data_IF_981594785482
#
_entry.id   IF_981594785482
#
_cell.length_a   1.000
_cell.length_b   1.000
_cell.length_c   1.000
_cell.angle_alpha   90.00
_cell.angle_beta   90.00
_cell.angle_gamma   90.00
#
_symmetry.space_group_name_H-M   'P 1'
#
loop_
_entity.id
_entity.type
_entity.pdbx_description
1 polymer ?
#
# COMPACT_ATOMS: atom_id res chain seq x y z
N UNK A 1 -45.69 24.96 -33.68
CA UNK A 1 -44.73 23.81 -33.12
C UNK A 1 -43.21 24.55 -33.26
N UNK A 2 -42.50 25.39 -33.94
CA UNK A 2 -41.43 25.38 -34.33
C UNK A 2 -40.47 25.55 -33.21
N UNK A 3 -40.91 26.77 -32.42
CA UNK A 3 -40.45 27.44 -31.84
C UNK A 3 -40.02 26.50 -30.46
N UNK A 4 -40.59 25.47 -30.29
CA UNK A 4 -39.93 24.26 -29.92
C UNK A 4 -38.93 23.47 -29.80
N UNK A 5 -39.07 23.04 -31.35
CA UNK A 5 -38.02 22.59 -31.29
C UNK A 5 -36.48 23.36 -31.40
N UNK A 6 -36.56 24.46 -31.91
CA UNK A 6 -35.37 25.35 -32.55
C UNK A 6 -34.86 25.51 -30.72
N UNK A 7 -35.03 25.83 -29.23
CA UNK A 7 -35.34 25.99 -28.19
C UNK A 7 -34.48 24.38 -27.36
N UNK A 8 -34.62 23.63 -28.17
CA UNK A 8 -34.58 21.91 -27.97
C UNK A 8 -33.08 22.02 -28.86
N UNK A 9 -32.67 22.06 -29.59
CA UNK A 9 -31.77 22.13 -30.15
C UNK A 9 -30.91 22.88 -29.89
N UNK A 10 -30.98 24.39 -29.76
CA UNK A 10 -30.23 25.16 -28.67
C UNK A 10 -29.38 25.10 -27.41
N UNK A 11 -30.07 23.71 -26.71
CA UNK A 11 -30.02 23.93 -25.47
C UNK A 11 -29.15 22.49 -25.52
N UNK A 12 -29.13 21.69 -26.47
CA UNK A 12 -28.52 20.35 -27.09
C UNK A 12 -27.13 20.74 -27.43
N UNK A 13 -27.16 22.01 -28.35
CA UNK A 13 -25.50 22.47 -28.60
C UNK A 13 -24.60 23.04 -27.68
N UNK A 14 -25.92 23.99 -26.91
CA UNK A 14 -24.84 24.61 -25.71
C UNK A 14 -24.40 23.11 -24.46
N UNK A 15 -25.06 22.22 -24.45
CA UNK A 15 -24.77 21.30 -23.58
C UNK A 15 -23.55 20.12 -23.87
N UNK A 16 -23.42 20.06 -25.48
CA UNK A 16 -22.57 19.19 -26.21
C UNK A 16 -21.02 20.29 -25.86
N UNK A 17 -20.82 21.59 -26.32
CA UNK A 17 -20.49 22.34 -26.41
C UNK A 17 -19.83 22.44 -24.93
N UNK A 18 -20.46 22.47 -23.62
CA UNK A 18 -20.13 22.92 -22.15
C UNK A 18 -19.27 21.51 -22.02
N UNK A 19 -19.34 19.96 -22.22
CA UNK A 19 -19.44 18.87 -22.35
C UNK A 19 -17.97 18.73 -22.93
N UNK A 20 -18.14 19.48 -24.12
CA UNK A 20 -16.65 19.48 -25.00
C UNK A 20 -15.43 20.35 -24.92
N UNK A 21 -15.82 21.33 -23.95
CA UNK A 21 -15.03 22.53 -22.98
C UNK A 21 -14.44 21.52 -22.30
N UNK A 22 -15.40 21.12 -21.55
CA UNK A 22 -14.93 20.36 -20.03
C UNK A 22 -14.03 19.16 -20.32
N UNK A 23 -14.39 18.31 -21.39
CA UNK A 23 -12.74 17.11 -21.33
C UNK A 23 -12.32 18.07 -21.89
N UNK A 24 -11.55 18.91 -23.16
CA UNK A 24 -10.30 19.84 -23.43
C UNK A 24 -9.58 20.53 -22.59
N UNK A 25 -10.41 20.98 -21.52
CA UNK A 25 -9.97 21.95 -20.43
C UNK A 25 -9.20 20.60 -19.56
N UNK A 26 -9.48 19.77 -19.25
CA UNK A 26 -9.45 19.10 -18.20
C UNK A 26 -7.89 17.86 -19.00
N UNK A 27 -8.08 17.71 -20.53
CA UNK A 27 -7.15 16.70 -20.91
C UNK A 27 -5.56 17.62 -21.24
N UNK A 28 -5.99 19.60 -21.54
CA UNK A 28 -4.80 20.23 -21.38
C UNK A 28 -4.41 20.25 -20.33
N UNK A 29 -4.94 20.52 -18.78
CA UNK A 29 -4.11 20.82 -17.63
C UNK A 29 -3.96 18.86 -17.30
N UNK A 30 -4.32 18.27 -17.44
CA UNK A 30 -3.63 16.83 -17.38
C UNK A 30 -2.25 16.59 -17.75
N UNK A 31 -2.40 17.12 -19.57
CA UNK A 31 -1.11 17.10 -19.98
C UNK A 31 -0.20 18.31 -19.42
N UNK A 32 -0.47 19.59 -18.95
CA UNK A 32 0.33 20.91 -18.29
C UNK A 32 1.18 20.46 -16.77
N UNK A 33 0.38 19.35 -16.41
CA UNK A 33 0.76 18.87 -15.03
C UNK A 33 1.70 17.76 -15.27
N UNK A 34 1.74 17.16 -16.08
CA UNK A 34 2.45 16.14 -16.50
C UNK A 34 3.84 16.45 -17.11
N UNK A 35 3.97 17.73 -17.68
CA UNK A 35 5.22 18.34 -17.93
C UNK A 35 5.88 19.32 -16.86
N UNK A 36 5.06 19.32 -15.77
CA UNK A 36 6.02 20.16 -14.78
C UNK A 36 6.67 19.30 -14.18
N UNK A 37 8.16 19.16 -13.71
CA UNK A 37 8.81 18.36 -13.48
C UNK A 37 9.12 17.79 -11.81
N UNK A 38 7.79 18.35 -11.13
CA UNK A 38 7.64 18.17 -9.63
C UNK A 38 6.17 18.20 -8.76
N UNK A 39 6.07 17.40 -8.22
CA UNK A 39 4.99 17.20 -6.68
C UNK A 39 3.29 17.79 -7.17
N UNK A 40 3.55 18.16 -8.01
CA UNK A 40 1.93 19.12 -8.03
C UNK A 40 1.03 17.68 -8.89
N UNK A 41 1.69 16.86 -9.55
CA UNK A 41 1.10 15.22 -10.23
C UNK A 41 0.55 14.65 -9.20
N UNK A 42 -0.74 14.23 -9.11
CA UNK A 42 -2.44 13.86 -7.70
C UNK A 42 -2.58 13.06 -8.53
N UNK A 43 -3.47 11.80 -8.14
CA UNK A 43 -3.99 11.13 -8.47
C UNK A 43 -4.98 9.98 -7.42
N UNK A 44 -5.52 9.28 -8.22
CA UNK A 44 -6.57 8.60 -6.47
C UNK A 44 -5.51 7.51 -6.00
N UNK A 45 -4.30 6.37 -6.88
CA UNK A 45 -3.16 5.72 -6.70
C UNK A 45 -1.94 6.38 -7.52
N UNK A 46 -0.99 5.45 -7.43
CA UNK A 46 0.03 5.78 -8.46
C UNK A 46 -0.37 4.82 -9.98
N UNK A 47 -1.33 3.94 -9.92
CA UNK A 47 -1.62 3.27 -11.32
C UNK A 47 -2.44 4.16 -12.09
N UNK A 48 -3.30 5.23 -11.60
CA UNK A 48 -3.92 6.14 -12.13
C UNK A 48 -3.15 7.27 -12.31
N UNK A 49 -1.84 7.98 -11.88
CA UNK A 49 -0.96 8.66 -12.27
C UNK A 49 -0.39 8.38 -12.87
N UNK A 50 0.70 7.49 -13.37
CA UNK A 50 0.70 6.57 -14.60
C UNK A 50 0.05 6.73 -15.53
N UNK A 51 -1.10 6.41 -15.78
CA UNK A 51 -2.20 6.48 -16.80
C UNK A 51 -2.44 7.59 -17.16
N UNK A 52 -2.67 8.72 -16.36
CA UNK A 52 -2.52 9.76 -16.68
C UNK A 52 -1.56 10.72 -17.39
N UNK A 53 -0.07 10.11 -16.30
CA UNK A 53 1.07 10.97 -16.82
C UNK A 53 2.30 9.87 -17.27
N UNK A 54 1.91 9.38 -19.08
CA UNK A 54 2.78 8.18 -18.92
C UNK A 54 3.90 8.65 -18.96
N UNK A 55 4.69 9.53 -18.81
CA UNK A 55 5.78 9.99 -19.19
C UNK A 55 6.50 9.86 -17.65
N UNK A 56 5.82 9.47 -16.55
CA UNK A 56 6.43 8.74 -14.97
C UNK A 56 7.35 7.26 -15.08
N UNK A 57 6.63 6.71 -16.14
CA UNK A 57 6.94 5.35 -15.97
C UNK A 57 9.04 5.54 -15.83
N UNK A 58 9.21 4.37 -15.00
CA UNK A 58 10.42 4.09 -14.73
C UNK A 58 10.85 5.36 -13.92
N UNK A 59 9.98 6.73 -13.14
CA UNK A 59 10.33 7.82 -12.67
C UNK A 59 9.65 7.14 -10.94
N UNK A 60 10.37 6.11 -10.92
CA UNK A 60 10.44 5.98 -9.02
C UNK A 60 10.70 7.12 -8.33
N UNK A 61 9.77 7.51 -6.86
CA UNK A 61 9.81 8.67 -6.24
C UNK A 61 8.42 8.86 -5.42
N UNK A 62 8.86 10.14 -4.37
CA UNK A 62 7.63 10.27 -4.37
C UNK A 62 6.34 10.98 -4.65
N UNK A 63 5.20 10.21 -4.50
CA UNK A 63 4.04 11.43 -5.39
C UNK A 63 3.02 11.67 -4.15
N UNK A 64 2.28 12.47 -4.62
CA UNK A 64 0.84 13.00 -3.86
C UNK A 64 -0.19 11.68 -4.56
N UNK A 65 -0.69 11.47 -3.84
CA UNK A 65 -2.25 10.65 -3.84
C UNK A 65 -3.37 11.46 -3.03
N UNK A 66 -4.77 11.24 -3.62
CA UNK A 66 -5.61 11.76 -2.97
C UNK A 66 -7.05 10.52 -3.04
N UNK A 67 -7.04 10.21 -1.91
CA UNK A 67 -8.22 9.21 -1.94
C UNK A 67 -9.77 9.58 -1.68
N UNK A 68 -10.86 9.20 -1.83
CA UNK A 68 -12.24 9.11 -2.68
C UNK A 68 -12.73 10.55 -1.96
N UNK A 69 -12.73 10.68 -0.40
CA UNK A 69 -13.00 11.80 0.60
C UNK A 69 -11.76 12.97 0.40
N UNK A 70 -11.32 13.11 -0.65
CA UNK A 70 -10.06 14.03 -1.21
C UNK A 70 -8.84 14.00 0.46
N UNK A 71 -8.76 13.17 1.05
CA UNK A 71 -7.57 13.27 1.89
C UNK A 71 -6.19 13.14 1.28
N UNK A 72 -5.49 14.40 0.94
CA UNK A 72 -4.04 14.17 -0.35
C UNK A 72 -3.01 13.02 1.46
N UNK A 73 -2.13 12.39 0.26
CA UNK A 73 -0.97 11.72 1.22
C UNK A 73 0.24 11.16 0.14
N UNK A 74 1.27 11.27 0.74
CA UNK A 74 2.51 11.32 0.05
C UNK A 74 2.81 10.17 0.00
N UNK A 75 2.95 9.35 -1.08
CA UNK A 75 3.19 7.71 -1.32
C UNK A 75 4.68 7.68 -2.04
N UNK A 76 5.70 6.68 -2.02
CA UNK A 76 6.14 6.17 -2.63
C UNK A 76 5.72 5.46 -3.83
N UNK A 77 5.68 5.86 -5.15
CA UNK A 77 5.26 5.58 -6.60
C UNK A 77 6.66 4.41 -6.74
N UNK A 78 6.44 3.22 -7.23
CA UNK A 78 7.04 2.39 -8.04
C UNK A 78 6.60 2.48 -9.25
N UNK A 79 7.51 3.21 -10.20
CA UNK A 79 6.70 3.61 -11.41
C UNK A 79 7.63 1.95 -12.65
N UNK A 80 8.42 1.48 -11.82
CA UNK A 80 9.25 0.25 -12.88
C UNK A 80 9.33 -0.79 -12.78
N UNK A 81 8.76 -1.58 -11.47
CA UNK A 81 8.80 -2.98 -11.18
C UNK A 81 7.35 -3.40 -11.73
N UNK A 82 7.34 -4.72 -12.89
CA UNK A 82 6.26 -5.29 -13.29
C UNK A 82 5.16 -4.09 -14.27
N UNK A 83 5.78 -3.37 -14.83
CA UNK A 83 5.31 -2.16 -15.82
C UNK A 83 5.12 -0.71 -14.49
N UNK A 84 5.17 -1.09 -13.24
CA UNK A 84 4.90 0.48 -12.46
C UNK A 84 3.80 0.56 -12.21
N UNK A 85 3.16 1.54 -11.62
CA UNK A 85 1.89 2.21 -11.04
C UNK A 85 1.25 1.51 -9.76
N UNK A 86 2.93 0.53 -9.14
CA UNK A 86 2.85 0.62 -7.52
C UNK A 86 2.52 1.60 -7.02
N UNK A 87 1.67 1.48 -5.45
CA UNK A 87 1.84 2.26 -4.45
C UNK A 87 2.14 1.67 -3.74
N UNK A 88 3.33 2.28 -3.11
CA UNK A 88 3.98 1.36 -1.66
C UNK A 88 3.09 1.55 -0.23
N UNK A 89 3.18 0.66 0.41
CA UNK A 89 2.24 1.17 1.29
C UNK A 89 2.78 0.66 2.88
N UNK A 90 3.92 -0.08 2.70
CA UNK A 90 5.25 -0.19 3.32
C UNK A 90 6.64 -0.72 3.23
N UNK A 91 7.56 0.30 3.81
CA UNK A 91 8.67 0.03 3.41
C UNK A 91 9.55 -0.03 4.47
N UNK A 92 10.71 -1.31 4.34
CA UNK A 92 11.57 -1.14 6.00
C UNK A 92 13.25 -1.46 4.80
N UNK A 93 13.95 -0.66 5.18
CA UNK A 93 15.05 -0.65 4.49
C UNK A 93 16.78 -0.08 5.73
N UNK A 94 16.59 0.16 6.77
CA UNK A 94 17.29 0.66 7.22
C UNK A 94 17.42 1.20 8.75
N UNK A 95 16.07 0.61 9.38
CA UNK A 95 15.46 0.69 10.96
C UNK A 95 15.66 2.35 11.04
N UNK A 96 15.42 3.31 10.30
CA UNK A 96 15.45 4.51 11.13
C UNK A 96 14.20 5.37 11.36
N UNK A 97 13.08 4.35 11.22
CA UNK A 97 11.61 4.37 11.68
C UNK A 97 11.33 3.29 12.97
N UNK A 98 10.78 3.30 14.02
CA UNK A 98 10.45 2.88 14.64
C UNK A 98 9.21 2.31 14.60
N UNK A 99 8.55 0.98 14.38
CA UNK A 99 7.00 0.39 14.07
C UNK A 99 6.40 0.07 15.38
N UNK A 100 7.21 0.00 16.60
CA UNK A 100 6.49 -0.55 17.55
C UNK A 100 5.58 0.77 18.00
N UNK A 101 4.34 0.64 17.21
CA UNK A 101 3.26 2.12 17.37
C UNK A 101 2.12 1.87 17.75
N UNK A 102 1.47 2.48 18.81
CA UNK A 102 -0.02 2.47 18.51
C UNK A 102 -0.65 2.66 17.68
N UNK A 103 -2.17 2.17 17.98
CA UNK A 103 -3.51 1.93 17.25
C UNK A 103 -3.61 3.69 16.34
N UNK A 104 -3.44 4.49 17.18
CA UNK A 104 -3.92 6.00 16.58
C UNK A 104 -2.70 6.20 15.32
N UNK A 105 -1.34 5.85 15.66
CA UNK A 105 -0.25 5.82 14.93
C UNK A 105 -0.47 5.31 13.22
N UNK A 106 -1.03 3.66 13.64
CA UNK A 106 -0.52 2.71 12.83
C UNK A 106 -2.26 3.12 11.95
N UNK A 107 -3.33 3.49 12.42
CA UNK A 107 -4.79 4.65 11.67
C UNK A 107 -3.88 5.45 11.02
N UNK A 108 -3.34 6.54 10.82
CA UNK A 108 -2.82 7.36 10.60
C UNK A 108 -1.88 7.57 9.37
N UNK A 109 -0.85 6.34 9.67
CA UNK A 109 0.59 6.41 9.04
C UNK A 109 1.21 6.65 9.91
N UNK A 110 2.75 6.63 9.59
CA UNK A 110 4.10 6.90 9.98
C UNK A 110 5.38 6.92 9.36
N UNK A 111 6.24 7.98 9.47
CA UNK A 111 7.42 7.66 8.77
C UNK A 111 7.39 8.70 7.42
N UNK A 112 8.32 8.34 6.82
CA UNK A 112 8.45 9.14 5.25
C UNK A 112 8.24 8.47 4.19
N UNK A 113 7.72 8.60 3.33
CA UNK A 113 7.53 7.75 2.29
C UNK A 113 8.61 7.56 1.30
N UNK A 114 9.43 8.54 0.90
CA UNK A 114 10.75 8.61 0.77
C UNK A 114 11.88 7.26 1.31
N UNK A 115 11.47 7.24 2.75
CA UNK A 115 12.41 6.03 2.95
C UNK A 115 11.66 5.24 3.74
N UNK A 116 11.78 4.77 4.84
CA UNK A 116 10.46 4.29 5.53
C UNK A 116 9.27 4.52 6.30
N UNK A 117 8.32 4.18 6.14
CA UNK A 117 6.61 4.31 6.58
C UNK A 117 5.84 3.38 6.58
N UNK A 118 4.76 3.52 6.82
CA UNK A 118 3.12 3.08 7.11
C UNK A 118 2.27 3.85 6.63
N UNK A 119 1.79 3.61 5.51
CA UNK A 119 0.66 4.45 4.59
C UNK A 119 -0.30 4.94 5.72
N UNK A 120 -0.56 4.33 7.32
CA UNK A 120 -1.93 4.08 7.64
C UNK A 120 -2.85 3.40 7.28
N UNK A 121 -3.69 2.68 7.98
CA UNK A 121 -5.02 1.55 8.13
C UNK A 121 -6.08 2.38 7.56
N UNK A 122 -6.34 3.87 7.62
CA UNK A 122 -7.37 4.26 6.95
C UNK A 122 -7.37 4.56 5.43
N UNK A 123 -6.07 4.88 5.45
CA UNK A 123 -5.05 4.82 3.66
C UNK A 123 -5.75 3.88 3.00
N UNK A 124 -4.71 2.91 3.96
CA UNK A 124 -4.67 1.73 3.00
C UNK A 124 -6.34 1.00 2.98
N UNK A 125 -7.67 1.07 3.45
CA UNK A 125 -8.84 0.87 3.92
C UNK A 125 -8.92 1.33 2.47
N UNK A 126 -9.46 2.55 2.43
CA UNK A 126 -9.54 3.80 1.79
C UNK A 126 -9.39 3.38 0.30
N UNK A 127 -7.67 2.64 0.27
CA UNK A 127 -7.42 2.49 -1.54
C UNK A 127 -7.70 0.44 -1.95
N UNK A 128 -8.30 -0.17 -0.90
CA UNK A 128 -8.76 -1.27 -1.27
C UNK A 128 -10.00 -1.85 -1.59
N UNK A 129 -10.88 -0.90 -0.54
CA UNK A 129 -12.03 -1.20 -0.65
C UNK A 129 -13.19 -0.62 -1.97
N UNK A 130 -12.67 0.10 -2.80
CA UNK A 130 -13.51 0.58 -4.38
C UNK A 130 -12.97 -1.00 -5.25
N UNK A 131 -11.67 -1.34 -5.51
CA UNK A 131 -11.60 -2.37 -6.64
C UNK A 131 -10.79 -3.08 -6.19
N UNK A 132 -10.65 -4.33 -6.27
CA UNK A 132 -9.80 -5.88 -5.94
C UNK A 132 -8.22 -4.33 -6.37
N UNK A 133 -7.64 -5.25 -5.07
CA UNK A 133 -6.36 -4.81 -5.35
C UNK A 133 -5.47 -6.06 -5.71
N UNK A 134 -4.33 -5.94 -6.39
CA UNK A 134 -2.69 -6.99 -5.85
C UNK A 134 -2.26 -6.51 -4.77
N UNK A 135 -0.96 -7.44 -4.02
CA UNK A 135 -0.53 -6.95 -3.24
C UNK A 135 0.71 -7.67 -3.75
N UNK A 136 2.33 -6.81 -3.81
CA UNK A 136 3.36 -7.73 -4.01
C UNK A 136 4.13 -7.09 -2.88
N UNK A 137 4.86 -8.20 -1.82
CA UNK A 137 5.88 -8.04 -1.14
C UNK A 137 7.42 -8.14 -1.99
N UNK A 138 8.05 -7.50 -2.27
CA UNK A 138 9.51 -7.59 -2.32
C UNK A 138 10.45 -7.45 -0.96
N UNK A 139 11.75 -8.35 -1.10
CA UNK A 139 12.35 -8.85 0.26
C UNK A 139 13.73 -8.96 0.11
N UNK A 140 14.96 -8.40 0.54
CA UNK A 140 15.98 -8.61 0.61
C UNK A 140 16.88 -9.32 1.44
N UNK A 141 17.89 -10.14 1.99
CA UNK A 141 18.37 -10.53 2.69
C UNK A 141 19.68 -9.85 2.87
N UNK A 142 20.86 -10.06 3.87
CA UNK A 142 21.55 -9.48 3.97
C UNK A 142 22.98 -9.99 3.26
N UNK A 143 23.13 -11.39 2.43
CA UNK A 143 23.63 -11.92 1.36
C UNK A 143 23.28 -11.69 0.29
N UNK A 144 22.53 -10.44 0.21
CA UNK A 144 22.12 -10.73 -1.32
C UNK A 144 21.16 -11.26 -1.91
N UNK A 145 20.57 -12.20 -1.39
CA UNK A 145 19.51 -13.27 -2.10
C UNK A 145 18.06 -12.29 -1.76
N UNK A 146 17.32 -12.43 -2.85
CA UNK A 146 15.71 -11.94 -2.96
C UNK A 146 14.64 -12.65 -3.10
N UNK A 147 13.89 -12.25 -2.65
CA UNK A 147 12.34 -13.13 -3.40
C UNK A 147 11.13 -12.08 -2.98
N UNK A 148 9.85 -12.71 -4.18
CA UNK A 148 9.09 -11.66 -3.57
C UNK A 148 7.35 -12.96 -3.66
N UNK A 149 6.52 -11.91 -3.10
CA UNK A 149 5.17 -12.44 -3.17
C UNK A 149 4.18 -12.07 -3.95
N UNK A 150 3.07 -12.34 -4.49
CA UNK A 150 1.99 -11.89 -5.14
C UNK A 150 1.08 -12.35 -4.90
N UNK A 151 0.07 -11.48 -4.09
CA UNK A 151 -1.59 -11.75 -3.90
C UNK A 151 -2.55 -10.89 -5.28
N UNK A 152 -3.10 -11.88 -5.72
CA UNK A 152 -3.65 -11.48 -6.81
C UNK A 152 -5.21 -10.63 -6.16
N UNK A 153 -5.24 -10.66 -4.90
CA UNK A 153 -6.40 -10.43 -4.46
C UNK A 153 -5.87 -9.80 -2.94
N UNK A 154 -6.16 -8.55 -2.60
CA UNK A 154 -6.11 -7.90 -1.03
C UNK A 154 -6.79 -6.98 -1.24
N UNK A 155 -7.63 -7.15 0.21
CA UNK A 155 -8.36 -6.29 0.92
C UNK A 155 -8.17 -6.02 2.47
N UNK A 156 -8.35 -4.81 2.83
CA UNK A 156 -8.24 -4.48 4.53
C UNK A 156 -9.44 -3.99 4.21
N UNK A 157 -10.13 -4.35 5.81
CA UNK A 157 -11.68 -3.43 5.99
C UNK A 157 -11.60 -2.50 6.90
N UNK A 158 -12.21 -1.98 7.43
CA UNK A 158 -12.49 -0.15 7.98
C UNK A 158 -12.66 -0.26 9.45
N UNK A 159 -12.31 0.56 9.96
CA UNK A 159 -11.88 0.49 11.69
C UNK A 159 -12.87 -0.52 12.24
N UNK A 160 -14.15 -0.42 11.78
CA UNK A 160 -15.04 -1.33 12.98
C UNK A 160 -14.41 -2.54 12.83
N UNK A 161 -14.30 -2.99 11.26
CA UNK A 161 -14.20 -4.30 11.53
C UNK A 161 -12.76 -4.79 11.73
N UNK A 162 -11.88 -3.91 12.56
CA UNK A 162 -10.51 -3.83 12.90
C UNK A 162 -9.54 -3.66 11.85
N UNK A 163 -9.45 -2.83 11.02
CA UNK A 163 -9.17 -3.53 9.77
C UNK A 163 -8.74 -4.90 9.31
N UNK A 164 -9.67 -5.41 8.79
CA UNK A 164 -9.64 -7.05 8.97
C UNK A 164 -8.57 -7.29 7.46
N UNK A 165 -8.09 -8.44 7.50
CA UNK A 165 -6.96 -8.69 6.11
C UNK A 165 -8.25 -9.87 5.04
N UNK A 166 -7.89 -9.47 4.32
CA UNK A 166 -7.79 -11.06 2.81
C UNK A 166 -7.04 -10.92 2.20
N UNK A 167 -6.80 -11.94 1.53
CA UNK A 167 -5.85 -12.34 0.60
C UNK A 167 -6.39 -13.32 -0.11
N UNK A 168 -6.13 -13.51 -1.44
CA UNK A 168 -6.11 -14.23 -1.90
C UNK A 168 -4.90 -14.61 -3.48
N UNK A 169 -4.98 -15.99 -3.68
CA UNK A 169 -3.68 -15.81 -5.14
C UNK A 169 -2.65 -15.83 -4.94
N UNK A 170 -1.83 -16.29 -4.22
CA UNK A 170 -0.90 -16.34 -4.03
C UNK A 170 -0.04 -16.94 -5.21
N UNK A 171 0.83 -16.29 -5.73
CA UNK A 171 2.76 -16.48 -6.49
C UNK A 171 3.06 -15.95 -5.90
N UNK A 172 4.66 -16.54 -6.14
CA UNK A 172 6.11 -16.02 -6.36
C UNK A 172 6.99 -16.41 -5.26
N UNK A 173 8.07 -16.28 -5.06
CA UNK A 173 9.50 -17.01 -4.81
C UNK A 173 9.81 -17.02 -3.64
N UNK A 174 9.06 -16.15 -2.79
CA UNK A 174 9.17 -16.36 -1.29
C UNK A 174 8.16 -16.98 -0.35
N UNK A 175 7.37 -18.43 -1.03
CA UNK A 175 6.49 -18.96 0.14
C UNK A 175 5.45 -18.20 0.28
N UNK A 176 4.45 -18.11 0.55
CA UNK A 176 3.24 -18.19 0.93
C UNK A 176 2.78 -17.73 2.74
N UNK A 177 2.90 -16.34 3.41
CA UNK A 177 3.73 -16.38 4.70
C UNK A 177 2.68 -15.57 5.27
N UNK A 178 1.75 -14.80 4.08
CA UNK A 178 0.71 -13.75 4.68
C UNK A 178 -1.04 -15.06 4.54
N UNK A 179 -1.08 -15.80 4.22
CA UNK A 179 -2.24 -16.61 4.20
C UNK A 179 -2.61 -17.01 5.39
N UNK A 180 -1.76 -17.05 6.29
CA UNK A 180 -2.32 -17.51 7.55
C UNK A 180 -2.89 -16.74 8.27
N UNK A 181 -2.31 -15.24 8.35
CA UNK A 181 -3.15 -14.48 8.87
C UNK A 181 -4.14 -14.11 8.09
N UNK A 182 -4.68 -14.52 7.20
CA UNK A 182 -5.99 -14.52 6.47
C UNK A 182 -7.04 -14.07 7.12
N UNK A 183 -8.03 -13.47 6.88
CA UNK A 183 -9.63 -12.83 7.45
C UNK A 183 -8.94 -12.13 9.77
N UNK A 184 -7.79 -12.21 9.64
CA UNK A 184 -7.48 -11.80 11.17
C UNK A 184 -7.83 -10.21 11.24
N UNK A 185 -7.55 -9.55 12.49
CA UNK A 185 -7.82 -8.42 12.81
C UNK A 185 -6.44 -8.24 12.76
N UNK A 186 -6.25 -6.64 12.60
CA UNK A 186 -5.19 -5.83 12.74
C UNK A 186 -4.61 -5.69 14.47
N UNK A 187 -3.66 -5.52 15.12
CA UNK A 187 -3.18 -5.82 16.51
C UNK A 187 -1.99 -4.81 16.59
N UNK A 188 -1.83 -4.35 17.87
CA UNK A 188 -0.87 -3.17 18.17
C UNK A 188 -0.80 -3.52 19.65
N UNK A 189 0.22 -2.36 20.12
CA UNK A 189 0.76 -2.66 21.60
C UNK A 189 -0.33 -2.27 22.29
N UNK A 190 -1.38 -1.50 22.31
CA UNK A 190 -2.63 -0.87 23.03
C UNK A 190 -3.29 -1.47 22.60
N UNK A 191 -3.98 -2.49 21.55
CA UNK A 191 -4.93 -2.70 21.19
C UNK A 191 -5.04 -4.22 20.26
N UNK A 192 -5.23 -5.35 21.16
CA UNK A 192 -5.20 -6.86 20.96
C UNK A 192 -6.22 -7.02 20.18
N UNK A 193 -6.39 -7.68 19.28
CA UNK A 193 -7.29 -8.18 18.31
C UNK A 193 -7.09 -9.99 17.77
N UNK A 194 -5.98 -10.30 18.50
CA UNK A 194 -5.31 -11.43 17.56
C UNK A 194 -6.48 -12.93 18.35
N UNK A 195 -5.97 -14.01 17.69
CA UNK A 195 -6.63 -14.90 18.55
C UNK A 195 -5.93 -15.88 19.45
N UNK A 196 -4.15 -15.42 20.29
CA UNK A 196 -3.45 -16.03 20.52
C UNK A 196 -4.14 -16.22 22.24
N UNK A 197 -3.65 -16.59 22.81
CA UNK A 197 -3.93 -16.40 24.29
C UNK A 197 -3.64 -15.11 25.05
N UNK A 198 -2.95 -14.23 24.42
CA UNK A 198 -2.44 -13.15 25.13
C UNK A 198 -1.57 -12.36 23.64
N UNK A 199 -1.55 -11.16 23.88
CA UNK A 199 -0.72 -10.02 22.94
C UNK A 199 0.07 -10.28 22.02
N UNK A 200 0.37 -10.74 21.06
CA UNK A 200 0.98 -11.47 19.79
C UNK A 200 1.97 -9.99 19.33
N UNK A 201 0.95 -8.82 19.38
CA UNK A 201 1.99 -7.06 19.55
C UNK A 201 3.17 -6.76 20.63
N UNK A 202 1.99 -7.09 21.51
CA UNK A 202 3.04 -6.67 23.08
C UNK A 202 4.31 -7.80 22.84
N UNK A 203 3.88 -8.79 22.95
CA UNK A 203 5.26 -9.84 23.13
C UNK A 203 6.21 -10.03 21.84
N UNK A 204 6.14 -9.93 20.95
CA UNK A 204 6.78 -9.87 19.85
C UNK A 204 7.25 -7.98 19.43
N UNK A 205 7.17 -7.41 20.30
CA UNK A 205 6.97 -5.49 19.71
C UNK A 205 6.81 -5.36 18.22
N UNK A 206 5.75 -5.66 18.07
CA UNK A 206 5.35 -5.54 16.71
C UNK A 206 3.94 -4.98 16.50
N UNK A 207 3.46 -4.95 15.32
CA UNK A 207 2.02 -4.45 15.09
C UNK A 207 1.60 -5.52 13.31
N UNK A 208 0.57 -5.67 13.58
CA UNK A 208 0.21 -6.74 12.02
C UNK A 208 -1.62 -7.44 12.71
N UNK A 209 -1.60 -8.44 11.58
CA UNK A 209 -2.59 -9.17 11.35
C UNK A 209 -1.90 -10.30 11.87
N UNK A 210 -2.26 -10.65 12.92
CA UNK A 210 -2.05 -11.85 13.71
C UNK A 210 -3.29 -13.26 13.86
N UNK A 211 -2.93 -14.33 13.46
CA UNK A 211 -3.51 -15.83 14.39
C UNK A 211 -2.90 -16.40 15.78
N UNK A 212 -1.96 -16.72 15.77
CA UNK A 212 -1.35 -17.07 17.09
C UNK A 212 0.31 -17.71 16.91
N UNK A 213 0.69 -16.60 16.26
CA UNK A 213 0.51 -15.57 16.28
C UNK A 213 0.76 -14.80 14.62
N UNK A 214 2.18 -15.37 14.01
CA UNK A 214 2.20 -14.93 12.32
C UNK A 214 3.47 -16.24 12.08
N UNK A 215 3.41 -16.10 10.41
CA UNK A 215 4.75 -16.54 9.51
C UNK A 215 5.37 -15.14 8.96
N UNK A 216 4.50 -14.00 8.64
CA UNK A 216 5.16 -12.79 8.14
C UNK A 216 5.13 -11.95 9.59
N UNK A 217 6.55 -11.05 9.91
CA UNK A 217 6.24 -10.21 10.55
C UNK A 217 7.41 -9.26 9.73
N UNK A 218 6.63 -8.09 8.65
CA UNK A 218 6.87 -7.41 7.97
C UNK A 218 7.31 -6.18 8.89
N UNK A 219 6.39 -5.34 9.72
CA UNK A 219 6.64 -4.38 10.85
C UNK A 219 7.96 -4.76 12.38
N UNK A 220 8.33 -6.22 11.62
CA UNK A 220 9.27 -6.56 12.72
C UNK A 220 10.59 -5.41 13.32
N UNK A 221 10.62 -5.60 14.16
CA UNK A 221 12.43 -5.03 14.52
C UNK A 221 13.34 -5.58 13.25
N UNK A 222 13.84 -4.36 13.56
CA UNK A 222 15.23 -3.91 11.92
C UNK A 222 15.81 -4.45 12.87
N UNK A 223 17.28 -5.09 11.94
CA UNK A 223 18.51 -5.55 12.53
C UNK A 223 19.66 -5.05 11.46
N UNK A 224 20.54 -4.81 11.69
CA UNK A 224 22.10 -3.88 11.49
C UNK A 224 22.73 -5.08 10.42
N UNK A 225 22.39 -6.67 10.85
CA UNK A 225 22.86 -7.70 10.31
C UNK A 225 21.83 -8.89 10.14
N UNK A 226 22.35 -10.26 9.17
CA UNK A 226 21.91 -10.91 9.25
C UNK A 226 21.51 -11.94 10.75
N UNK A 227 20.01 -12.59 11.23
CA UNK A 227 19.81 -12.76 12.42
C UNK A 227 19.27 -13.59 12.32
N UNK A 228 19.04 -15.13 13.09
CA UNK A 228 18.30 -16.14 13.33
C UNK A 228 17.89 -15.67 14.08
N UNK A 229 16.17 -15.44 13.93
CA UNK A 229 15.35 -15.52 15.43
C UNK A 229 15.80 -16.87 16.23
N UNK A 230 15.70 -16.61 17.42
CA UNK A 230 15.70 -17.93 18.77
C UNK A 230 14.12 -18.09 19.02
N UNK A 231 14.19 -18.83 19.81
CA UNK A 231 12.15 -19.58 20.23
C UNK A 231 12.37 -18.31 21.80
N UNK A 232 13.57 -17.41 22.12
CA UNK A 232 13.55 -16.40 23.41
C UNK A 232 12.86 -15.03 22.56
N UNK A 233 13.63 -15.05 21.24
CA UNK A 233 13.01 -13.50 20.39
C UNK A 233 13.04 -13.51 18.80
N UNK A 234 11.54 -13.83 18.65
CA UNK A 234 10.95 -13.24 17.66
C UNK A 234 10.51 -11.53 17.14
N UNK A 235 11.13 -10.95 17.76
CA UNK A 235 10.63 -9.71 16.94
C UNK A 235 11.00 -9.07 15.66
N UNK A 236 11.76 -9.92 15.14
CA UNK A 236 12.65 -9.33 13.64
C UNK A 236 11.56 -9.45 12.70
N UNK A 237 12.30 -8.84 11.38
CA UNK A 237 11.59 -8.62 10.24
C UNK A 237 11.50 -9.91 9.66
N UNK A 238 10.50 -10.68 9.49
CA UNK A 238 10.72 -11.87 8.68
C UNK A 238 9.85 -12.46 7.74
N UNK A 239 9.62 -13.25 7.07
CA UNK A 239 9.13 -14.34 6.15
C UNK A 239 9.08 -15.86 6.14
N UNK A 240 8.66 -16.31 7.01
CA UNK A 240 9.30 -18.25 7.74
C UNK A 240 9.18 -18.20 5.86
N UNK A 241 8.40 -18.95 5.26
CA UNK A 241 8.17 -19.48 4.19
C UNK A 241 9.15 -19.49 3.22
N UNK A 242 9.78 -18.35 3.08
CA UNK A 242 10.91 -18.10 2.32
C UNK A 242 12.23 -18.95 3.02
N UNK A 243 12.02 -20.02 2.38
CA UNK A 243 13.52 -20.99 2.31
C UNK A 243 13.13 -21.51 4.33
N UNK A 244 11.71 -22.05 4.76
CA UNK A 244 11.26 -21.85 5.73
C UNK A 244 11.93 -21.74 6.92
N UNK A 245 12.67 -20.52 6.99
CA UNK A 245 13.85 -19.83 8.19
C UNK A 245 13.22 -18.47 8.77
N UNK A 246 13.45 -18.76 9.95
CA UNK A 246 13.41 -17.37 10.74
C UNK A 246 14.29 -16.24 10.34
N UNK A 247 15.07 -15.96 9.49
CA UNK A 247 16.47 -15.16 9.28
C UNK A 247 15.63 -13.66 9.43
N UNK A 248 15.91 -12.48 9.61
CA UNK A 248 15.72 -11.38 9.65
C UNK A 248 16.17 -10.73 8.06
N UNK A 249 15.15 -10.00 7.59
CA UNK A 249 15.29 -9.28 6.66
C UNK A 249 16.28 -7.76 6.42
N UNK A 250 16.71 -7.67 5.09
CA UNK A 250 17.56 -6.50 4.98
C UNK A 250 16.51 -5.35 4.56
N UNK A 251 15.75 -5.84 4.06
CA UNK A 251 14.47 -4.99 3.42
C UNK A 251 13.47 -5.95 2.99
N UNK A 252 12.29 -4.79 2.99
CA UNK A 252 11.02 -5.65 2.60
C UNK A 252 10.14 -4.23 1.86
N UNK A 253 9.00 -4.65 1.45
CA UNK A 253 8.71 -3.81 1.16
C UNK A 253 7.15 -4.27 0.34
N UNK A 254 5.88 -4.01 1.01
CA UNK A 254 4.66 -3.80 0.24
C UNK A 254 3.96 -2.65 -0.68
N UNK A 255 3.44 -3.23 -1.36
CA UNK A 255 2.98 -2.51 -2.21
C UNK A 255 1.82 -2.84 -3.00
N UNK A 256 0.30 -1.96 -3.70
CA UNK A 256 -0.34 -2.53 -4.17
C UNK A 256 -0.98 -1.70 -5.64
N UNK A 257 -1.49 -2.26 -6.13
CA UNK A 257 -2.00 -1.78 -7.53
C UNK A 257 -3.06 -2.60 -7.73
N UNK A 258 -4.29 -1.50 -8.77
CA UNK A 258 -5.46 -2.24 -9.09
C UNK A 258 -5.28 -3.18 -10.21
#
# INVERSE_FOLDING_TARGET
MENNLHTKFKKENENVTKFLVENFTETLENKLTCFSHSTLISGVDCADILKRCPNTRGKDGVYNIMNVIHKKKAVYCDMTTGNGGWTVIQRRVNGSVDFYRNWTEYKNGFGFADHEYWIGNDMLHSLTALNSQELRVDMERFNGEQAYAVYSSFSVGDEASKYSLQVDGYSGTAGDSLSYSNYTKFSTLDQDNDLSGGSCATHYKTAGWFLSCFYANPNGQYTYSEKITIPENFTYIVWYNWKTSWISLKSIQLMIRP
#
